data_IF_871370503412
#
_entry.id   IF_871370503412
#
_cell.length_a   1.000
_cell.length_b   1.000
_cell.length_c   1.000
_cell.angle_alpha   90.00
_cell.angle_beta   90.00
_cell.angle_gamma   90.00
#
_symmetry.space_group_name_H-M   'P 1'
#
loop_
_entity.id
_entity.type
_entity.pdbx_description
1 polymer ?
#
# COMPACT_ATOMS: atom_id res chain seq x y z
N UNK A 1 -8.79 -9.07 -15.32
CA UNK A 1 -7.37 -7.68 -15.45
C UNK A 1 -6.00 -7.88 -15.31
N UNK A 2 -5.23 -7.92 -16.40
CA UNK A 2 -3.71 -8.23 -16.73
C UNK A 2 -3.10 -7.50 -15.32
N UNK A 3 -1.82 -8.49 -15.16
CA UNK A 3 -0.58 -8.19 -14.61
C UNK A 3 -0.29 -6.63 -14.24
N UNK A 4 0.18 -6.44 -15.96
CA UNK A 4 0.09 -4.72 -16.10
C UNK A 4 -0.71 -3.74 -15.65
N UNK A 5 -2.24 -4.03 -15.50
CA UNK A 5 -3.13 -3.12 -15.11
C UNK A 5 -2.86 -2.91 -13.56
N UNK A 6 -2.75 -4.18 -13.11
CA UNK A 6 -2.82 -3.88 -11.36
C UNK A 6 -1.32 -3.00 -10.82
N UNK A 7 -0.23 -3.78 -11.75
CA UNK A 7 0.99 -3.23 -11.49
C UNK A 7 1.10 -1.48 -11.27
N UNK A 8 0.75 -1.05 -12.84
CA UNK A 8 0.16 0.11 -13.26
C UNK A 8 -0.53 0.67 -11.90
N UNK A 9 -2.12 0.31 -11.35
CA UNK A 9 -2.09 0.70 -10.36
C UNK A 9 -1.53 1.19 -9.06
N UNK A 10 -0.36 0.81 -8.75
CA UNK A 10 0.47 1.23 -7.79
C UNK A 10 0.70 1.64 -6.85
N UNK A 11 -0.95 1.34 -5.84
CA UNK A 11 -1.34 2.18 -5.33
C UNK A 11 -1.44 1.43 -3.56
N UNK A 12 -0.69 0.36 -3.20
CA UNK A 12 0.01 -0.23 -2.08
C UNK A 12 0.69 0.59 -1.42
N UNK A 13 -0.05 0.91 -0.31
CA UNK A 13 1.23 2.50 0.52
C UNK A 13 1.91 1.08 1.43
N UNK A 14 2.40 1.74 2.26
CA UNK A 14 3.06 1.20 3.79
C UNK A 14 3.48 2.14 4.79
N UNK A 15 3.64 2.14 5.85
CA UNK A 15 4.04 2.93 6.86
C UNK A 15 4.78 1.50 7.59
N UNK A 16 5.88 2.04 8.49
CA UNK A 16 6.87 1.40 9.30
C UNK A 16 7.21 2.54 10.60
N UNK A 17 7.26 1.51 11.70
CA UNK A 17 8.04 2.15 13.20
C UNK A 17 9.07 1.59 13.53
N UNK A 18 10.03 1.37 14.27
CA UNK A 18 10.48 0.60 15.42
C UNK A 18 9.56 -0.50 15.10
N UNK A 19 8.57 -0.77 16.10
CA UNK A 19 8.02 -1.74 16.28
C UNK A 19 6.54 -2.72 15.26
N UNK A 20 5.99 -1.51 14.54
CA UNK A 20 4.89 -1.78 13.92
C UNK A 20 5.35 -1.59 12.27
N UNK A 21 5.08 -2.66 11.09
CA UNK A 21 4.43 -2.28 9.74
C UNK A 21 3.22 -2.54 9.48
N UNK A 22 2.84 -1.30 8.77
CA UNK A 22 0.95 -1.41 8.40
C UNK A 22 1.16 -1.43 6.96
N UNK A 23 0.74 -1.81 6.10
CA UNK A 23 0.78 -2.05 4.55
C UNK A 23 -1.01 -2.04 3.90
N UNK A 24 -1.52 -1.31 3.31
CA UNK A 24 -2.99 -0.97 2.66
C UNK A 24 -3.11 -0.83 1.48
N UNK A 25 -4.14 -1.52 0.64
CA UNK A 25 -4.27 -1.10 -0.67
C UNK A 25 -5.58 -0.35 -0.31
N UNK A 26 -5.75 0.36 -1.65
CA UNK A 26 -7.38 1.42 -2.10
C UNK A 26 -8.34 0.65 -2.71
N UNK A 27 -7.61 -0.78 -3.30
CA UNK A 27 -8.73 -1.13 -4.53
C UNK A 27 -9.34 -2.77 -3.12
N UNK A 28 -9.52 -2.62 -1.90
CA UNK A 28 -10.17 -3.21 -1.08
C UNK A 28 -9.08 -4.73 -1.22
N UNK A 29 -8.04 -4.79 -1.39
CA UNK A 29 -6.99 -5.91 -0.62
C UNK A 29 -7.14 -5.71 0.06
N UNK A 30 -6.41 -7.22 1.42
CA UNK A 30 -6.67 -7.42 2.48
C UNK A 30 -5.37 -6.27 2.99
N UNK A 31 -5.32 -5.60 4.12
CA UNK A 31 -5.12 -4.71 4.85
C UNK A 31 -3.62 -5.56 5.71
N UNK A 32 -2.53 -5.41 6.01
CA UNK A 32 -1.56 -6.31 6.47
C UNK A 32 -1.21 -5.29 7.81
N UNK A 33 -0.60 -5.97 8.68
CA UNK A 33 -0.61 -5.33 10.29
C UNK A 33 0.97 -6.32 10.86
N UNK A 34 1.96 -5.93 11.30
CA UNK A 34 2.79 -6.78 11.78
C UNK A 34 3.65 -6.47 12.97
N UNK A 35 3.46 -7.12 13.86
CA UNK A 35 4.55 -6.64 15.38
C UNK A 35 5.85 -7.01 15.01
N UNK A 36 6.77 -5.66 14.64
CA UNK A 36 8.05 -6.40 14.53
C UNK A 36 8.82 -6.54 15.69
N UNK A 37 8.45 -6.40 17.14
CA UNK A 37 9.24 -7.11 18.25
C UNK A 37 8.85 -8.63 18.25
N UNK A 38 7.61 -9.04 18.23
CA UNK A 38 7.58 -10.10 18.22
C UNK A 38 7.47 -11.17 17.21
N UNK A 39 7.36 -10.47 16.06
CA UNK A 39 7.27 -11.00 14.75
C UNK A 39 8.54 -10.40 13.89
N UNK A 40 9.56 -10.45 13.78
CA UNK A 40 10.86 -10.06 12.80
C UNK A 40 10.35 -10.33 11.51
N UNK A 41 10.28 -11.52 11.34
CA UNK A 41 9.94 -12.30 9.53
C UNK A 41 8.45 -11.77 9.44
N UNK A 42 7.38 -11.07 9.74
CA UNK A 42 6.42 -10.98 9.06
C UNK A 42 5.49 -12.06 8.64
N UNK A 43 5.16 -13.09 10.06
CA UNK A 43 4.88 -14.41 9.66
C UNK A 43 2.89 -14.58 9.55
N UNK A 44 2.87 -13.67 10.56
CA UNK A 44 1.63 -13.50 10.89
C UNK A 44 0.83 -12.06 11.10
N UNK A 45 -0.08 -11.83 9.74
CA UNK A 45 -0.89 -10.66 10.26
C UNK A 45 -1.84 -10.55 10.68
N UNK A 46 -1.73 -9.73 11.55
CA UNK A 46 -2.54 -9.32 12.57
C UNK A 46 -4.08 -8.26 12.03
N UNK A 47 -3.78 -7.69 11.17
CA UNK A 47 -5.01 -6.60 10.60
C UNK A 47 -6.24 -6.75 10.79
N UNK A 48 -6.57 -8.62 11.00
CA UNK A 48 -7.89 -8.36 11.03
C UNK A 48 -8.61 -8.69 12.59
N UNK A 49 -7.66 -8.53 13.32
CA UNK A 49 -7.67 -8.39 14.85
C UNK A 49 -8.09 -7.28 15.31
N UNK A 50 -9.56 -7.02 16.26
CA UNK A 50 -9.82 -6.22 16.47
C UNK A 50 -9.59 -5.20 17.78
N UNK A 51 -8.27 -5.97 18.35
CA UNK A 51 -7.77 -5.78 19.67
C UNK A 51 -6.60 -4.74 19.28
N UNK A 52 -6.00 -5.08 17.66
CA UNK A 52 -4.92 -4.25 17.21
C UNK A 52 -5.27 -2.71 16.57
N UNK A 53 -7.12 -2.80 16.28
CA UNK A 53 -7.88 -1.18 15.43
C UNK A 53 -7.30 -0.01 15.87
N UNK A 54 -6.81 0.41 17.19
CA UNK A 54 -6.03 1.77 17.65
C UNK A 54 -4.94 1.92 17.23
N UNK A 55 -3.78 0.86 16.50
CA UNK A 55 -2.70 0.88 16.47
C UNK A 55 -2.28 1.34 14.75
N UNK A 56 -3.95 0.27 14.36
CA UNK A 56 -3.80 0.59 12.54
C UNK A 56 -4.06 1.90 12.30
N UNK A 57 -4.94 2.59 13.37
CA UNK A 57 -5.49 4.01 12.85
C UNK A 57 -4.12 4.91 13.20
N UNK A 58 -3.64 4.53 14.09
CA UNK A 58 -2.39 5.46 14.58
C UNK A 58 -1.52 5.49 13.17
N UNK A 59 -0.97 4.16 12.46
CA UNK A 59 -0.07 4.47 11.19
C UNK A 59 -0.93 4.48 10.64
N UNK A 60 -2.44 4.58 9.80
CA UNK A 60 -2.91 5.01 9.00
C UNK A 60 -2.72 6.83 9.07
N UNK A 61 -3.29 7.48 10.35
CA UNK A 61 -2.81 9.10 10.51
C UNK A 61 -1.23 9.27 10.10
N UNK A 62 -0.38 8.81 10.51
CA UNK A 62 1.38 8.60 10.04
C UNK A 62 1.41 8.27 8.58
N UNK A 63 0.49 7.57 8.23
CA UNK A 63 0.70 7.31 6.57
C UNK A 63 -0.09 9.08 5.65
N UNK A 64 -1.51 8.97 6.01
CA UNK A 64 -1.95 9.94 5.31
C UNK A 64 -1.14 11.27 5.54
N UNK A 65 -0.82 11.38 6.63
CA UNK A 65 0.35 12.83 6.81
C UNK A 65 1.40 12.89 6.15
N UNK A 66 2.09 11.68 5.85
CA UNK A 66 3.04 12.33 5.08
C UNK A 66 2.59 11.29 3.22
N UNK A 67 1.49 11.44 3.14
CA UNK A 67 0.67 11.36 1.75
C UNK A 67 0.68 12.71 1.60
N UNK A 68 -0.08 13.53 2.30
CA UNK A 68 -0.41 15.22 2.13
C UNK A 68 0.63 15.90 1.68
N UNK A 69 1.92 15.41 2.54
CA UNK A 69 3.08 15.68 2.44
C UNK A 69 3.83 15.87 0.64
N UNK A 70 3.92 14.64 0.53
CA UNK A 70 4.87 14.11 -0.67
C UNK A 70 3.89 13.38 -1.41
N UNK A 71 3.01 12.95 -1.66
CA UNK A 71 2.22 12.72 -3.26
C UNK A 71 2.18 13.65 -4.25
N UNK A 72 2.13 13.76 -5.17
CA UNK A 72 2.30 14.67 -6.33
C UNK A 72 0.79 14.61 -6.62
N UNK A 73 -0.03 15.83 -6.59
CA UNK A 73 -1.08 15.29 -7.18
C UNK A 73 -1.60 15.76 -8.37
N UNK A 74 -0.67 15.85 -9.04
CA UNK A 74 -0.95 15.19 -10.89
C UNK A 74 -1.18 14.32 -10.75
N UNK A 75 -2.44 13.37 -11.63
CA UNK A 75 -2.33 12.37 -11.92
C UNK A 75 -1.35 11.67 -13.08
N UNK A 76 -0.66 9.85 -12.88
CA UNK A 76 0.51 10.56 -14.18
C UNK A 76 -0.58 9.72 -15.17
N UNK A 77 0.03 10.37 -16.35
CA UNK A 77 -0.92 10.44 -17.65
C UNK A 77 -0.74 8.72 -17.86
N UNK A 78 -2.29 8.27 -17.98
CA UNK A 78 -2.22 6.93 -18.32
C UNK A 78 -2.06 7.13 -19.98
N UNK A 79 -1.13 6.29 -20.71
CA UNK A 79 -1.02 6.37 -22.33
C UNK A 79 -2.10 5.37 -23.02
N UNK A 80 -2.18 6.24 -24.06
CA UNK A 80 -3.49 6.06 -24.97
C UNK A 80 -3.39 4.57 -25.68
N UNK A 81 -2.36 3.63 -25.63
CA UNK A 81 -1.96 2.42 -25.91
C UNK A 81 -0.81 1.88 -25.17
N UNK A 82 -2.17 0.67 -24.85
CA UNK A 82 -1.36 -0.37 -23.63
C UNK A 82 -1.05 -1.80 -24.19
N UNK A 83 0.07 -2.12 -24.27
CA UNK A 83 0.71 -3.55 -24.64
C UNK A 83 1.45 -3.65 -26.42
N UNK A 84 1.21 -4.37 -26.49
CA UNK A 84 2.36 -5.18 -27.64
C UNK A 84 2.25 -3.99 -29.27
N UNK A 85 1.63 -3.19 -29.29
CA UNK A 85 1.86 -2.49 -30.03
C UNK A 85 2.80 -1.01 -29.68
N UNK A 86 3.12 -0.84 -28.87
CA UNK A 86 4.21 -0.26 -28.57
C UNK A 86 5.59 -0.11 -29.28
N UNK A 87 5.84 -1.27 -29.98
CA UNK A 87 6.94 -0.96 -31.09
C UNK A 87 6.44 -1.22 -32.43
N UNK A 88 5.47 -0.80 -33.41
CA UNK A 88 5.18 -0.96 -34.07
C UNK A 88 5.04 0.97 -34.92
N UNK A 89 6.18 0.95 -35.46
CA UNK A 89 6.62 1.81 -36.28
C UNK A 89 6.16 1.70 -37.76
#
# INVERSE_FOLDING_TARGET
>A
ETLWAREAEGRRKMVRTDKWKYITDSNDDIDELYDLENDPWELENLSKQKEYLPIILNLKELLLDWMIETEDKKPVEIPKNIGRDFFKE
#
